data_IF_561211353819
#
_entry.id   IF_561211353819
#
_cell.length_a   1.000
_cell.length_b   1.000
_cell.length_c   1.000
_cell.angle_alpha   90.00
_cell.angle_beta   90.00
_cell.angle_gamma   90.00
#
_symmetry.space_group_name_H-M   'P 1'
#
loop_
_entity.id
_entity.type
_entity.pdbx_description
1 polymer ?
#
# COMPACT_ATOMS: atom_id res chain seq x y z
N UNK A 1 -16.80 6.68 23.89
CA UNK A 1 -15.77 6.18 23.29
C UNK A 1 -15.37 6.85 21.53
N UNK A 2 -14.46 6.15 21.59
CA UNK A 2 -14.28 6.94 20.02
C UNK A 2 -13.18 6.17 19.30
N UNK A 3 -13.98 5.74 17.82
CA UNK A 3 -13.01 5.12 16.84
C UNK A 3 -11.61 6.09 16.54
N UNK A 4 -11.10 5.00 15.85
CA UNK A 4 -9.38 5.28 15.50
C UNK A 4 -9.89 5.04 13.84
N UNK A 5 -8.84 5.81 12.93
CA UNK A 5 -9.58 5.25 11.45
C UNK A 5 -8.96 4.28 11.27
N UNK A 6 -9.60 3.58 10.24
CA UNK A 6 -9.83 2.18 9.50
C UNK A 6 -8.24 2.18 9.27
N UNK A 7 -8.43 0.70 9.54
CA UNK A 7 -6.83 0.29 8.79
C UNK A 7 -7.12 -1.01 8.03
N UNK A 8 -6.85 -0.19 6.16
CA UNK A 8 -7.07 -1.68 5.28
C UNK A 8 -6.21 -2.91 5.44
N UNK A 9 -7.13 -3.98 4.85
CA UNK A 9 -6.63 -5.08 4.96
C UNK A 9 -6.89 -6.04 3.63
N UNK A 10 -5.35 -5.87 3.11
CA UNK A 10 -5.29 -6.06 1.50
C UNK A 10 -4.72 -7.75 1.84
N UNK A 11 -5.24 -8.57 0.44
CA UNK A 11 -4.55 -9.73 0.67
C UNK A 11 -3.35 -9.88 -0.50
N UNK A 12 -2.87 -10.98 0.11
CA UNK A 12 -1.67 -11.17 -0.48
C UNK A 12 -1.65 -12.63 -0.88
N UNK A 13 -0.39 -12.79 -1.65
CA UNK A 13 -0.76 -14.59 -2.00
C UNK A 13 1.15 -14.88 -2.14
N UNK A 14 2.27 -14.11 -1.97
CA UNK A 14 3.02 -14.09 -1.44
C UNK A 14 4.03 -13.15 -0.43
N UNK A 15 4.49 -14.25 0.63
CA UNK A 15 5.12 -13.04 1.58
C UNK A 15 6.49 -12.36 0.65
N UNK A 16 7.07 -13.11 -0.19
CA UNK A 16 8.52 -12.30 -0.52
C UNK A 16 8.39 -11.47 -1.61
N UNK A 17 7.22 -11.50 -1.97
CA UNK A 17 6.95 -10.17 -3.32
C UNK A 17 5.89 -9.24 -2.35
N UNK A 18 5.13 -9.14 -1.34
CA UNK A 18 5.03 -8.34 -0.51
C UNK A 18 5.93 -7.63 0.13
N UNK A 19 7.00 -8.35 0.95
CA UNK A 19 8.00 -7.69 1.20
C UNK A 19 9.03 -6.46 0.51
N UNK A 20 9.04 -7.10 -0.94
CA UNK A 20 9.58 -6.62 -2.05
C UNK A 20 8.70 -5.60 -2.58
N UNK A 21 7.56 -5.79 -2.78
CA UNK A 21 6.71 -3.97 -3.11
C UNK A 21 6.07 -3.12 -2.12
N UNK A 22 6.19 -3.25 -0.58
CA UNK A 22 5.36 -2.96 0.45
C UNK A 22 6.91 -2.38 1.22
N UNK A 23 7.86 -2.75 1.10
CA UNK A 23 9.11 -2.75 1.97
C UNK A 23 10.20 -1.90 1.49
N UNK A 24 10.48 -2.77 0.82
CA UNK A 24 11.33 -2.07 -0.21
C UNK A 24 11.16 -0.99 -1.61
N UNK A 25 10.17 -0.96 -2.12
CA UNK A 25 9.90 -0.19 -3.05
C UNK A 25 8.89 1.01 -2.61
N UNK A 26 7.89 0.66 -1.69
CA UNK A 26 7.31 1.54 -0.94
C UNK A 26 7.51 2.28 0.19
N UNK A 27 8.44 1.91 0.83
CA UNK A 27 9.37 2.49 1.58
C UNK A 27 8.65 2.01 3.32
N UNK A 28 7.51 1.52 3.29
CA UNK A 28 7.06 0.77 4.22
C UNK A 28 7.48 0.21 5.41
N UNK A 29 7.57 0.39 6.74
CA UNK A 29 7.76 -0.20 7.93
C UNK A 29 7.05 -1.93 8.29
N UNK A 30 7.67 -2.95 8.41
CA UNK A 30 7.46 -3.66 9.04
C UNK A 30 6.95 -3.90 10.55
N UNK A 31 5.77 -3.61 11.14
CA UNK A 31 5.90 -3.43 12.52
C UNK A 31 5.22 -4.88 13.46
N UNK A 32 5.01 -5.84 13.01
CA UNK A 32 4.93 -7.12 12.95
C UNK A 32 4.32 -7.82 11.97
N UNK A 33 4.41 -9.42 12.24
CA UNK A 33 4.18 -10.45 11.94
C UNK A 33 3.69 -11.58 12.62
N UNK A 34 2.69 -12.55 11.83
CA UNK A 34 1.81 -13.42 12.69
C UNK A 34 1.48 -14.78 11.80
N UNK A 35 1.97 -15.63 12.44
CA UNK A 35 1.29 -17.21 11.65
C UNK A 35 0.77 -17.62 12.97
N UNK A 36 -0.65 -18.39 12.91
CA UNK A 36 -0.77 -19.34 13.35
C UNK A 36 -0.14 -20.67 13.96
N UNK A 37 0.68 -21.02 13.13
CA UNK A 37 1.46 -21.95 13.20
C UNK A 37 2.83 -21.50 12.20
N UNK A 38 3.84 -22.23 11.95
CA UNK A 38 4.90 -21.90 10.74
C UNK A 38 4.25 -22.03 9.55
N UNK A 39 3.81 -22.92 9.56
CA UNK A 39 2.90 -23.12 7.88
C UNK A 39 2.01 -22.77 7.58
N UNK A 40 1.23 -22.23 8.70
CA UNK A 40 -0.14 -21.52 8.08
C UNK A 40 0.00 -20.21 7.47
N UNK A 41 -0.83 -19.73 6.85
CA UNK A 41 -0.87 -18.13 6.11
C UNK A 41 -0.68 -16.69 7.29
N UNK A 42 0.38 -16.17 6.67
CA UNK A 42 0.64 -14.18 7.43
C UNK A 42 0.29 -13.89 7.24
N UNK A 43 -0.10 -12.83 8.07
CA UNK A 43 -0.92 -11.63 8.78
C UNK A 43 0.04 -11.02 9.16
N UNK A 44 0.50 -9.68 9.00
CA UNK A 44 1.32 -8.51 9.13
C UNK A 44 0.64 -6.96 9.17
N UNK A 45 1.22 -6.42 9.62
CA UNK A 45 1.35 -4.87 10.11
C UNK A 45 2.30 -4.35 9.36
N UNK A 46 2.38 -3.36 8.29
CA UNK A 46 3.37 -2.14 7.60
C UNK A 46 2.65 -0.90 7.95
N UNK A 47 3.66 -0.24 8.20
CA UNK A 47 3.21 1.46 8.19
C UNK A 47 4.21 2.30 7.47
N UNK A 48 4.05 3.36 6.62
CA UNK A 48 4.52 4.32 6.34
C UNK A 48 3.78 5.61 6.80
N UNK A 49 4.36 6.80 7.86
CA UNK A 49 3.67 7.50 8.30
C UNK A 49 2.68 7.31 9.32
N UNK A 50 1.48 7.72 9.21
CA UNK A 50 0.25 7.33 9.40
C UNK A 50 -0.51 6.31 8.71
N UNK A 51 0.02 6.07 7.78
CA UNK A 51 -0.63 5.17 6.94
C UNK A 51 -0.44 3.40 7.49
N UNK A 52 -1.56 3.27 7.97
CA UNK A 52 -1.06 1.44 8.23
C UNK A 52 -1.99 0.97 7.17
N UNK A 53 -1.40 -0.04 6.89
CA UNK A 53 -2.25 -1.31 6.14
C UNK A 53 -1.96 -3.12 7.13
N UNK A 54 -2.80 -3.41 6.97
CA UNK A 54 -2.63 -5.35 6.98
C UNK A 54 -2.35 -6.26 5.62
N UNK A 55 -1.65 -6.94 5.68
CA UNK A 55 -1.51 -7.51 4.64
C UNK A 55 -1.73 -9.33 4.89
N UNK A 56 -2.69 -9.80 4.13
CA UNK A 56 -2.67 -11.20 4.60
C UNK A 56 -2.74 -12.10 3.35
N UNK A 57 -2.56 -13.16 3.57
CA UNK A 57 -2.18 -14.74 2.99
C UNK A 57 -3.28 -15.21 3.01
N UNK A 58 -4.46 -15.35 4.50
CA UNK A 58 -5.47 -15.96 4.60
C UNK A 58 -6.44 -15.88 3.53
N UNK A 59 -7.03 -17.09 3.11
CA UNK A 59 -8.21 -16.82 2.44
C UNK A 59 -9.46 -16.65 2.81
N UNK A 60 -10.27 -15.20 2.34
CA UNK A 60 -11.50 -14.80 2.68
C UNK A 60 -11.33 -13.27 3.72
N UNK A 61 -9.73 -13.04 4.04
CA UNK A 61 -9.96 -11.88 4.21
C UNK A 61 -10.12 -10.41 3.72
N UNK A 62 -9.82 -10.81 2.57
CA UNK A 62 -9.91 -9.34 2.00
C UNK A 62 -10.30 -9.69 0.25
N UNK A 63 -10.97 -9.18 -0.36
CA UNK A 63 -10.78 -9.60 -1.55
C UNK A 63 -10.44 -9.52 -2.08
N UNK A 64 -9.44 -9.97 -3.45
CA UNK A 64 -8.22 -9.83 -4.33
C UNK A 64 -8.56 -8.56 -4.79
N UNK A 65 -7.48 -7.59 -5.15
CA UNK A 65 -7.87 -6.60 -6.19
C UNK A 65 -8.51 -5.42 -5.61
N UNK A 66 -8.52 -5.24 -4.39
CA UNK A 66 -8.65 -3.87 -3.20
C UNK A 66 -8.33 -2.44 -3.90
N UNK A 67 -8.64 -1.61 -3.47
CA UNK A 67 -8.01 -0.23 -3.63
C UNK A 67 -8.48 0.49 -2.37
N UNK A 68 -6.92 0.98 -2.17
CA UNK A 68 -6.94 1.74 -1.30
C UNK A 68 -6.54 3.38 -1.83
N UNK A 69 -7.36 4.23 -1.10
CA UNK A 69 -7.21 5.62 -1.27
C UNK A 69 -6.35 6.21 0.17
N UNK A 70 -5.09 6.88 -0.15
CA UNK A 70 -4.34 7.72 0.86
C UNK A 70 -4.30 9.14 0.55
N UNK A 71 -4.45 10.37 1.43
CA UNK A 71 -3.70 11.48 1.16
C UNK A 71 -2.14 11.12 1.27
N UNK A 72 -1.74 12.20 0.36
CA UNK A 72 -0.06 12.62 0.74
C UNK A 72 0.24 14.20 0.50
N UNK A 73 0.91 14.70 1.26
CA UNK A 73 1.17 16.26 1.28
C UNK A 73 2.00 16.40 -0.41
N UNK A 74 3.09 15.61 -0.54
CA UNK A 74 3.84 15.89 -1.80
C UNK A 74 4.02 14.80 -2.67
N UNK A 75 2.81 14.62 -3.51
CA UNK A 75 2.86 13.30 -4.22
C UNK A 75 3.88 13.71 -5.39
N UNK A 76 4.42 14.66 -5.79
CA UNK A 76 5.75 14.84 -6.52
C UNK A 76 7.01 14.03 -6.40
N UNK A 77 6.99 14.52 -4.43
CA UNK A 77 7.93 14.18 -3.88
C UNK A 77 7.94 12.39 -3.98
N UNK A 78 7.15 11.92 -3.90
CA UNK A 78 6.67 10.42 -3.54
C UNK A 78 6.97 9.89 -5.10
N UNK A 79 6.66 9.94 -6.15
CA UNK A 79 6.52 9.43 -7.44
C UNK A 79 8.13 9.90 -7.82
N UNK A 80 8.62 11.06 -7.13
CA UNK A 80 10.30 10.87 -7.64
C UNK A 80 11.09 9.65 -6.70
N UNK A 81 10.72 9.71 -5.88
CA UNK A 81 11.53 8.50 -4.87
C UNK A 81 11.14 7.46 -5.09
N UNK A 82 9.66 6.65 -5.46
CA UNK A 82 9.48 5.56 -6.62
C UNK A 82 9.89 5.52 -8.17
N UNK A 83 10.16 6.23 -9.06
CA UNK A 83 10.88 6.18 -9.71
C UNK A 83 12.48 5.75 -9.65
N UNK A 84 12.77 6.78 -8.62
CA UNK A 84 14.25 6.61 -8.69
C UNK A 84 14.83 5.31 -8.33
N UNK A 85 13.56 3.99 -7.98
CA UNK A 85 13.74 3.33 -7.34
C UNK A 85 14.29 2.23 -8.49
N UNK A 86 13.44 2.41 -9.64
CA UNK A 86 13.58 1.68 -10.54
C UNK A 86 13.17 -0.08 -11.08
N UNK A 87 11.97 -0.24 -9.80
CA UNK A 87 11.28 -1.65 -9.73
C UNK A 87 10.44 -2.05 -11.10
N UNK A 88 10.45 -3.22 -11.10
CA UNK A 88 9.67 -3.33 -12.51
C UNK A 88 8.50 -3.27 -12.18
N UNK A 89 7.83 -2.81 -10.79
CA UNK A 89 6.64 -2.51 -11.01
C UNK A 89 6.24 -0.94 -11.74
N UNK A 90 4.81 -0.78 -12.08
CA UNK A 90 4.38 0.34 -13.10
C UNK A 90 5.04 1.69 -12.47
N UNK A 91 4.92 2.25 -13.89
CA UNK A 91 6.12 3.41 -13.88
C UNK A 91 4.93 4.97 -13.24
N UNK A 92 4.76 5.23 -11.99
CA UNK A 92 3.99 6.20 -11.14
C UNK A 92 4.05 7.11 -12.19
N UNK A 93 2.69 7.54 -12.68
CA UNK A 93 2.43 9.38 -13.07
C UNK A 93 1.17 9.76 -12.22
N UNK A 94 1.73 11.12 -12.01
CA UNK A 94 0.92 11.80 -11.36
C UNK A 94 -0.14 12.51 -12.23
N UNK A 95 -1.36 12.57 -11.95
CA UNK A 95 -2.61 13.11 -12.61
C UNK A 95 -3.49 13.73 -12.20
N UNK A 96 -3.74 14.97 -12.85
CA UNK A 96 -4.96 15.77 -12.05
C UNK A 96 -6.46 15.19 -12.36
N UNK A 97 -7.01 14.92 -11.01
CA UNK A 97 -8.33 14.26 -11.35
C UNK A 97 -9.18 15.37 -10.62
N UNK A 98 -10.49 15.32 -10.61
CA UNK A 98 -11.53 15.80 -10.35
C UNK A 98 -11.04 17.02 -8.11
N UNK A 99 -10.37 15.79 -7.27
CA UNK A 99 -10.18 15.80 -6.06
C UNK A 99 -8.55 16.35 -5.72
N UNK A 100 -7.82 16.51 -7.13
CA UNK A 100 -6.48 16.73 -6.79
C UNK A 100 -5.78 16.24 -7.98
N UNK A 101 -4.16 15.83 -7.19
CA UNK A 101 -3.10 15.15 -7.87
C UNK A 101 -2.80 13.96 -7.90
N UNK A 102 -3.65 12.76 -8.44
CA UNK A 102 -3.96 11.41 -8.04
C UNK A 102 -2.50 10.55 -8.68
N UNK A 103 -2.03 9.80 -8.01
CA UNK A 103 -0.91 8.64 -8.49
C UNK A 103 -1.69 6.91 -7.84
N UNK A 104 -1.68 6.47 -9.22
CA UNK A 104 -2.08 4.85 -8.59
C UNK A 104 -0.88 4.05 -8.79
N UNK A 105 -0.42 2.99 -8.26
CA UNK A 105 -0.16 2.21 -7.98
C UNK A 105 -0.50 1.02 -7.92
N UNK A 106 -0.08 -0.37 -8.62
CA UNK A 106 -0.54 -1.90 -8.63
C UNK A 106 0.01 -2.58 -7.67
N UNK A 107 0.07 -3.57 -6.90
CA UNK A 107 0.48 -4.12 -6.12
C UNK A 107 1.02 -5.97 -6.91
N UNK A 108 1.90 -6.96 -6.89
CA UNK A 108 1.91 -7.79 -7.32
C UNK A 108 0.50 -8.64 -7.45
N UNK A 109 -0.08 -8.51 -6.71
CA UNK A 109 -1.72 -8.84 -6.43
C UNK A 109 -2.77 -7.83 -6.98
N UNK A 110 -2.70 -7.55 -7.23
CA UNK A 110 -3.73 -6.45 -8.03
C UNK A 110 -4.31 -5.82 -7.20
N UNK A 111 -4.08 -5.63 -6.09
CA UNK A 111 -4.12 -4.54 -5.49
C UNK A 111 -3.69 -3.26 -5.72
N UNK A 112 -4.91 -1.78 -5.52
CA UNK A 112 -4.29 -0.87 -5.75
C UNK A 112 -4.00 0.33 -4.75
N UNK A 113 -2.99 1.24 -4.88
CA UNK A 113 -2.67 2.07 -3.92
C UNK A 113 -3.21 3.59 -4.85
N UNK A 114 -4.32 4.40 -4.35
CA UNK A 114 -4.34 6.25 -4.74
C UNK A 114 -3.87 6.88 -4.10
N UNK A 115 -2.92 7.26 -4.53
CA UNK A 115 -1.73 8.52 -3.80
C UNK A 115 -2.05 10.00 -4.30
N UNK A 116 -2.98 10.40 -3.28
CA UNK A 116 -3.40 11.66 -3.72
C UNK A 116 -3.21 12.67 -2.86
N UNK A 117 -2.63 13.78 -3.69
CA UNK A 117 -2.50 15.21 -3.11
C UNK A 117 -3.53 16.56 -3.48
N UNK A 118 -4.16 16.84 -2.37
CA UNK A 118 -5.19 17.60 -1.97
C UNK A 118 -4.65 19.14 -2.99
N UNK A 119 -5.22 19.42 -4.36
CA UNK A 119 -4.97 20.80 -4.88
C UNK A 119 -5.99 21.73 -4.39
N UNK A 120 -5.78 22.90 -3.82
CA UNK A 120 -6.68 24.29 -3.38
C UNK A 120 -6.70 25.03 -4.94
N UNK A 121 -7.79 25.03 -5.52
CA UNK A 121 -7.65 26.18 -6.47
C UNK A 121 -9.79 26.03 -6.78
#
# INVERSE_FOLDING_TARGET
>A
MQLAPAIPVLRIFCVEKAKEFYLDFLGFTLDWEHRFEPELPLYAQVHRDGLILHLSEHHGDATPGSTVFARVEDIVALQNELTDKRYGYSRPEAIHVGWGLQMEIADPFGNRLRFCQQIEG
#
